data_IF_656085789900
#
_entry.id   IF_656085789900
#
_cell.length_a   1.000
_cell.length_b   1.000
_cell.length_c   1.000
_cell.angle_alpha   90.00
_cell.angle_beta   90.00
_cell.angle_gamma   90.00
#
_symmetry.space_group_name_H-M   'P 1'
#
loop_
_entity.id
_entity.type
_entity.pdbx_description
1 polymer ?
#
# COMPACT_ATOMS: atom_id res chain seq x y z
N UNK A 1 -6.23 13.55 -14.19
CA UNK A 1 -6.35 13.08 -12.55
C UNK A 1 -5.04 13.45 -11.91
N UNK A 2 -5.22 13.94 -10.84
CA UNK A 2 -3.33 13.96 -10.10
C UNK A 2 -2.85 12.81 -9.54
N UNK A 3 -1.71 12.92 -9.04
CA UNK A 3 -0.87 11.59 -8.65
C UNK A 3 -1.18 11.62 -7.30
N UNK A 4 -1.72 12.73 -6.79
CA UNK A 4 -2.13 12.07 -5.17
C UNK A 4 -3.50 11.57 -5.41
N UNK A 5 -4.57 11.78 -6.01
CA UNK A 5 -6.00 11.51 -6.25
C UNK A 5 -5.79 10.04 -6.47
N UNK A 6 -4.87 9.24 -7.20
CA UNK A 6 -4.46 8.13 -7.90
C UNK A 6 -3.59 7.48 -6.15
N UNK A 7 -2.81 7.80 -5.90
CA UNK A 7 -1.94 7.48 -4.59
C UNK A 7 -3.11 7.24 -3.23
N UNK A 8 -4.55 8.27 -3.01
CA UNK A 8 -5.19 7.74 -2.28
C UNK A 8 -5.92 6.81 -2.74
N UNK A 9 -6.72 7.11 -3.98
CA UNK A 9 -7.36 5.67 -4.21
C UNK A 9 -6.59 4.24 -4.27
N UNK A 10 -5.46 4.43 -4.49
CA UNK A 10 -4.86 3.03 -4.58
C UNK A 10 -4.52 2.88 -2.98
N UNK A 11 -4.60 3.37 -2.04
CA UNK A 11 -4.26 3.30 -0.87
C UNK A 11 -5.43 2.62 -0.23
N UNK A 12 -6.31 3.50 -0.67
CA UNK A 12 -7.77 2.92 0.07
C UNK A 12 -8.53 1.76 -0.31
N UNK A 13 -7.61 1.33 -1.94
CA UNK A 13 -8.65 0.20 -2.11
C UNK A 13 -7.43 -1.30 -1.78
N UNK A 14 -6.44 -0.64 -1.45
CA UNK A 14 -5.39 -1.47 -0.80
C UNK A 14 -6.04 -2.26 0.64
N UNK A 15 -6.20 -1.12 1.19
CA UNK A 15 -6.81 -1.44 2.68
C UNK A 15 -8.40 -1.99 3.01
N UNK A 16 -8.78 -1.42 1.55
CA UNK A 16 -10.52 -2.36 1.40
C UNK A 16 -10.27 -3.60 1.12
N UNK A 17 -9.50 -3.92 0.42
CA UNK A 17 -8.84 -5.24 -0.10
C UNK A 17 -8.44 -5.98 1.11
N UNK A 18 -7.44 -5.55 2.04
CA UNK A 18 -7.36 -6.56 3.00
C UNK A 18 -8.50 -6.55 4.28
N UNK A 19 -8.89 -5.86 4.67
CA UNK A 19 -9.97 -6.00 5.41
C UNK A 19 -11.05 -7.28 4.81
N UNK A 20 -11.03 -7.68 3.65
CA UNK A 20 -12.11 -8.41 2.94
C UNK A 20 -11.40 -9.84 2.57
N UNK A 21 -9.89 -9.99 3.13
CA UNK A 21 -9.16 -11.10 2.94
C UNK A 21 -8.98 -11.07 1.30
N UNK A 22 -8.86 -10.37 0.74
CA UNK A 22 -8.31 -10.13 -1.16
C UNK A 22 -6.57 -9.76 -0.70
N UNK A 23 -5.97 -10.73 -0.49
CA UNK A 23 -4.71 -10.37 -0.33
C UNK A 23 -3.97 -10.30 -1.72
N UNK A 24 -4.27 -10.74 -2.72
CA UNK A 24 -3.61 -10.36 -3.78
C UNK A 24 -4.30 -9.14 -4.51
N UNK A 25 -5.59 -8.27 -4.37
CA UNK A 25 -5.35 -7.80 -4.67
C UNK A 25 -4.99 -6.77 -3.87
N UNK A 26 -4.93 -6.74 -2.45
CA UNK A 26 -4.16 -5.54 -1.36
C UNK A 26 -3.04 -5.71 -1.96
N UNK A 27 -2.23 -6.76 -2.13
CA UNK A 27 -0.94 -7.02 -2.94
C UNK A 27 -0.59 -6.30 -4.02
N UNK A 28 -1.60 -6.09 -5.15
CA UNK A 28 -2.28 -5.57 -6.48
C UNK A 28 -1.93 -3.74 -6.13
N UNK A 29 -3.21 -3.48 -5.50
CA UNK A 29 -3.13 -1.82 -4.94
C UNK A 29 -2.43 -1.10 -4.33
N UNK A 30 -1.20 -1.94 -3.12
CA UNK A 30 -0.37 -1.53 -2.30
C UNK A 30 0.73 -1.86 -3.55
N UNK A 31 1.27 -2.28 -4.57
CA UNK A 31 1.99 -2.33 -5.72
C UNK A 31 1.86 -1.02 -6.62
N UNK A 32 0.52 -0.68 -7.02
CA UNK A 32 0.30 0.71 -7.64
C UNK A 32 0.69 1.44 -6.90
N UNK A 33 0.21 1.72 -5.80
CA UNK A 33 0.57 3.07 -4.49
C UNK A 33 2.46 3.54 -4.77
N UNK A 34 2.76 2.23 -4.39
CA UNK A 34 4.41 2.21 -4.39
C UNK A 34 5.23 3.12 -6.22
N UNK A 35 4.62 2.02 -7.03
CA UNK A 35 4.89 2.68 -8.48
C UNK A 35 4.54 4.25 -8.55
N UNK A 36 3.18 4.76 -8.17
CA UNK A 36 2.53 6.59 -8.30
C UNK A 36 4.22 7.26 -7.13
N UNK A 37 4.61 6.87 -5.74
CA UNK A 37 4.65 7.26 -5.40
C UNK A 37 6.58 7.37 -5.44
N UNK A 38 6.73 6.29 -6.25
CA UNK A 38 8.32 6.91 -7.28
C UNK A 38 7.96 7.49 -8.07
N UNK A 39 6.99 7.35 -8.95
CA UNK A 39 7.02 8.48 -10.37
C UNK A 39 6.71 10.04 -9.49
N UNK A 40 6.11 10.06 -8.63
CA UNK A 40 6.05 10.94 -7.67
C UNK A 40 7.57 12.03 -6.89
N UNK A 41 8.43 11.24 -7.03
CA UNK A 41 9.56 11.38 -6.67
C UNK A 41 9.84 10.45 -4.92
N UNK A 42 8.94 9.69 -4.91
CA UNK A 42 9.34 9.14 -3.31
C UNK A 42 9.64 9.48 -2.06
N UNK A 43 8.34 10.88 -1.99
CA UNK A 43 8.07 12.15 -1.61
C UNK A 43 6.78 11.52 -0.28
N UNK A 44 6.29 10.13 -0.13
CA UNK A 44 5.58 10.23 0.79
C UNK A 44 6.03 8.83 1.43
N UNK A 45 5.29 9.20 2.74
CA UNK A 45 6.06 7.72 3.64
C UNK A 45 5.01 6.59 3.00
N UNK A 46 5.02 5.61 3.01
CA UNK A 46 4.29 3.69 2.45
C UNK A 46 3.49 4.09 4.13
N UNK A 47 1.99 3.76 3.69
CA UNK A 47 1.32 3.73 4.84
C UNK A 47 1.11 2.47 4.86
N UNK A 48 1.51 0.86 4.40
CA UNK A 48 1.35 -0.03 4.93
C UNK A 48 2.96 -0.34 5.31
N UNK A 49 3.59 0.26 5.21
CA UNK A 49 4.79 0.16 6.36
C UNK A 49 4.89 -0.77 7.67
N UNK A 50 3.99 0.06 8.56
CA UNK A 50 3.47 -0.17 9.87
C UNK A 50 3.15 -2.35 9.77
N UNK A 51 1.95 -1.98 9.31
CA UNK A 51 1.79 -3.55 8.88
C UNK A 51 3.15 -4.56 8.48
N UNK A 52 3.75 -4.76 7.34
CA UNK A 52 4.76 -5.26 7.11
C UNK A 52 5.61 -5.31 8.24
N UNK A 53 6.21 -4.52 8.82
CA UNK A 53 6.69 -3.91 10.01
C UNK A 53 6.45 -5.35 11.29
N UNK A 54 5.28 -5.17 11.60
CA UNK A 54 4.49 -6.22 12.09
C UNK A 54 4.20 -7.63 12.01
N UNK A 55 3.94 -7.78 10.60
CA UNK A 55 3.88 -9.18 9.96
C UNK A 55 5.29 -9.48 10.02
N UNK A 56 6.45 -8.77 9.55
CA UNK A 56 8.17 -9.54 9.99
C UNK A 56 8.24 -10.37 11.57
N UNK A 57 7.67 -9.33 12.39
CA UNK A 57 7.64 -9.21 13.68
C UNK A 57 7.65 -10.82 14.40
N UNK A 58 6.08 -10.75 13.27
CA UNK A 58 5.50 -12.75 13.70
C UNK A 58 6.07 -13.70 12.59
N UNK A 59 7.10 -13.53 12.02
CA UNK A 59 7.73 -14.55 11.14
C UNK A 59 8.90 -14.85 12.25
N UNK A 60 9.61 -14.14 12.65
CA UNK A 60 10.66 -13.84 13.71
C UNK A 60 10.63 -14.62 14.81
N UNK A 61 9.40 -14.56 15.26
CA UNK A 61 9.38 -15.11 16.91
C UNK A 61 8.22 -16.30 16.79
#
# INVERSE_FOLDING_TARGET
MSIEMELKEAERKAWDSLTRYKFQMFGYWASIWVHLNRLDGGKRPNPFANLVKFARGKKDG
#
